data_IF_897791558853
#
_entry.id   IF_897791558853
#
_cell.length_a   1.000
_cell.length_b   1.000
_cell.length_c   1.000
_cell.angle_alpha   90.00
_cell.angle_beta   90.00
_cell.angle_gamma   90.00
#
_symmetry.space_group_name_H-M   'P 1'
#
loop_
_entity.id
_entity.type
_entity.pdbx_description
1 polymer ?
#
# COMPACT_ATOMS: atom_id res chain seq x y z
N UNK A 1 2.23 8.78 -6.49
CA UNK A 1 0.96 8.72 -6.55
C UNK A 1 0.07 9.53 -6.76
N UNK A 2 -1.02 9.13 -7.52
CA UNK A 2 -2.28 9.81 -7.66
C UNK A 2 -2.66 10.98 -6.26
N UNK A 3 -2.56 12.25 -6.52
CA UNK A 3 -3.05 12.88 -5.35
C UNK A 3 -4.88 13.43 -5.64
N UNK A 4 -5.20 13.35 -4.74
CA UNK A 4 -6.82 14.54 -5.06
C UNK A 4 -7.07 16.01 -4.83
N UNK A 5 -7.83 16.49 -5.38
CA UNK A 5 -8.43 17.68 -5.50
C UNK A 5 -7.97 18.55 -3.84
N UNK A 6 -8.38 17.45 -2.75
CA UNK A 6 -8.24 18.16 -1.36
C UNK A 6 -6.79 17.44 -0.85
N UNK A 7 -6.13 17.41 -1.54
CA UNK A 7 -4.25 17.17 -1.24
C UNK A 7 -3.87 15.82 -0.83
N UNK A 8 -5.12 15.11 -0.48
CA UNK A 8 -5.08 13.60 -0.69
C UNK A 8 -4.22 12.60 -1.34
N UNK A 9 -3.80 11.66 -0.74
CA UNK A 9 -3.30 10.47 -1.90
C UNK A 9 -3.96 10.01 -2.05
N UNK A 10 -4.41 8.95 -3.29
CA UNK A 10 -5.08 8.24 -3.62
C UNK A 10 -4.05 6.35 -3.90
N UNK A 11 -4.43 5.87 -2.69
CA UNK A 11 -3.80 4.77 -2.75
C UNK A 11 -4.43 3.22 -3.27
N UNK A 12 -4.46 2.95 -4.41
CA UNK A 12 -5.10 1.42 -4.73
C UNK A 12 -4.27 0.33 -4.09
N UNK A 13 -5.48 -0.58 -3.52
CA UNK A 13 -5.26 -2.12 -2.90
C UNK A 13 -5.44 -3.52 -4.00
N UNK A 14 -4.39 -3.93 -3.61
CA UNK A 14 -4.35 -5.29 -5.02
C UNK A 14 -4.69 -6.72 -4.02
N UNK A 15 -4.96 -7.25 -4.39
CA UNK A 15 -5.36 -8.42 -4.08
C UNK A 15 -4.15 -9.71 -4.66
N UNK A 16 -3.57 -11.24 -4.60
CA UNK A 16 -2.83 -11.93 -4.95
C UNK A 16 -3.00 -12.18 -6.67
N UNK A 17 -3.99 -11.72 -6.82
CA UNK A 17 -4.03 -11.73 -8.51
C UNK A 17 -3.46 -9.98 -9.34
N UNK A 18 -3.04 -9.54 -8.17
CA UNK A 18 -2.83 -8.20 -8.75
C UNK A 18 -4.32 -7.09 -9.64
N UNK A 19 -5.38 -7.78 -9.51
CA UNK A 19 -6.63 -6.96 -9.35
C UNK A 19 -6.72 -5.71 -8.05
N UNK A 20 -7.28 -4.47 -8.43
CA UNK A 20 -7.33 -3.16 -7.56
C UNK A 20 -9.02 -4.23 -6.97
N UNK A 21 -8.78 -4.44 -5.59
CA UNK A 21 -10.16 -4.76 -4.75
C UNK A 21 -10.34 -3.77 -4.29
N UNK A 22 -9.54 -2.73 -3.63
CA UNK A 22 -10.13 -1.60 -2.38
C UNK A 22 -9.14 -0.61 -2.80
N UNK A 23 -9.07 0.44 -1.99
CA UNK A 23 -8.52 1.67 -1.87
C UNK A 23 -8.36 2.52 -0.30
N UNK A 24 -7.76 3.34 -0.36
CA UNK A 24 -7.32 4.14 0.93
C UNK A 24 -7.18 5.28 0.62
N UNK A 25 -7.64 6.46 1.30
CA UNK A 25 -6.95 7.93 0.97
C UNK A 25 -6.19 8.19 2.07
N UNK A 26 -5.04 9.19 2.00
CA UNK A 26 -4.31 9.73 3.22
C UNK A 26 -4.26 10.72 2.96
N UNK A 27 -4.42 11.68 4.38
CA UNK A 27 -4.59 13.11 3.62
C UNK A 27 -3.05 14.04 4.13
N UNK A 28 -3.04 15.25 3.90
CA UNK A 28 -1.55 15.41 3.98
C UNK A 28 -1.19 15.46 5.84
N UNK A 29 -2.30 15.46 6.61
CA UNK A 29 -1.92 15.18 7.81
C UNK A 29 -1.87 14.01 8.34
N UNK A 30 -1.61 12.99 7.16
CA UNK A 30 -1.55 11.34 7.45
C UNK A 30 -2.82 10.99 8.10
N UNK A 31 -3.76 11.34 7.71
CA UNK A 31 -4.95 10.19 8.71
C UNK A 31 -5.66 9.65 7.56
N UNK A 32 -5.29 8.16 7.59
CA UNK A 32 -5.77 6.62 6.52
C UNK A 32 -7.34 7.01 6.78
N UNK A 33 -7.94 7.02 5.55
CA UNK A 33 -9.19 5.78 5.16
C UNK A 33 -9.05 4.88 4.84
N UNK A 34 -9.97 3.89 4.47
CA UNK A 34 -10.28 2.81 3.49
C UNK A 34 -11.87 3.54 2.99
N UNK A 35 -11.63 3.24 1.40
CA UNK A 35 -13.04 3.62 1.21
C UNK A 35 -13.87 2.53 1.24
N UNK A 36 -15.56 3.06 1.27
CA UNK A 36 -16.25 2.36 1.43
C UNK A 36 -16.50 0.85 0.34
N UNK A 37 -16.84 0.18 0.65
CA UNK A 37 -17.05 -0.89 -0.12
C UNK A 37 -15.65 -1.67 -0.39
N UNK A 38 -14.97 -1.55 -0.09
CA UNK A 38 -13.54 -1.96 -0.10
C UNK A 38 -13.23 -3.71 0.44
N UNK A 39 -12.54 -4.37 -0.06
CA UNK A 39 -12.27 -5.44 0.54
C UNK A 39 -11.35 -5.59 1.36
N UNK A 40 -11.59 -5.84 2.81
CA UNK A 40 -10.36 -5.25 3.11
C UNK A 40 -8.93 -7.10 3.92
N UNK A 41 -9.53 -8.19 3.81
CA UNK A 41 -8.75 -8.96 3.73
C UNK A 41 -8.30 -9.59 2.52
N UNK A 42 -6.79 -9.39 2.65
CA UNK A 42 -5.47 -9.85 1.98
C UNK A 42 -5.49 -8.46 1.07
N UNK A 43 -5.77 -7.29 0.70
CA UNK A 43 -5.66 -6.29 -0.10
C UNK A 43 -4.24 -5.64 0.78
N UNK A 44 -3.46 -5.45 -0.49
CA UNK A 44 -2.64 -5.05 -0.15
C UNK A 44 -1.78 -3.50 -1.16
N UNK A 45 -0.72 -2.57 -1.07
CA UNK A 45 -0.62 -2.04 -2.04
C UNK A 45 1.30 -2.31 -2.20
N UNK A 46 1.86 -3.11 -3.12
CA UNK A 46 3.15 -2.84 -3.54
C UNK A 46 3.97 -1.85 -4.06
N UNK A 47 4.85 -1.46 -3.27
CA UNK A 47 5.90 -0.10 -3.48
C UNK A 47 6.42 -0.46 -4.87
N UNK A 48 6.90 -1.85 -5.30
CA UNK A 48 8.11 -1.64 -6.30
C UNK A 48 7.15 -3.69 -6.79
N UNK A 49 7.99 -4.11 -8.09
CA UNK A 49 7.23 -5.03 -8.75
C UNK A 49 9.02 -5.56 -9.51
N UNK A 50 10.01 -6.09 -8.29
CA UNK A 50 10.89 -7.12 -8.58
C UNK A 50 10.11 -8.31 -9.50
N UNK A 51 11.16 -8.78 -10.71
CA UNK A 51 10.98 -10.13 -11.34
C UNK A 51 10.94 -11.26 -10.20
N UNK A 52 11.40 -11.22 -9.44
CA UNK A 52 12.34 -12.63 -8.48
C UNK A 52 12.40 -12.17 -6.79
N UNK A 53 11.69 -11.48 -6.66
CA UNK A 53 12.45 -11.24 -5.21
C UNK A 53 12.87 -12.40 -4.18
N UNK A 54 13.80 -12.15 -3.74
CA UNK A 54 13.92 -13.07 -2.38
C UNK A 54 13.75 -13.05 -1.31
N UNK A 55 13.17 -11.83 -0.48
CA UNK A 55 12.90 -11.50 0.26
C UNK A 55 11.09 -10.78 0.57
N UNK A 56 10.32 -10.49 1.05
CA UNK A 56 9.06 -9.23 1.53
C UNK A 56 9.21 -9.01 2.51
N UNK A 57 9.14 -7.89 2.34
CA UNK A 57 9.04 -6.52 3.32
C UNK A 57 7.82 -6.23 3.47
N UNK A 58 7.02 -6.45 4.39
CA UNK A 58 5.82 -6.38 4.76
C UNK A 58 5.28 -4.86 5.83
N UNK A 59 5.12 -3.80 6.09
CA UNK A 59 4.77 -2.52 6.74
C UNK A 59 3.40 -2.17 6.99
N UNK A 60 3.27 -1.57 7.54
CA UNK A 60 1.31 -1.14 8.00
C UNK A 60 1.18 -0.15 6.87
N UNK A 61 2.15 0.65 6.64
CA UNK A 61 1.99 2.13 6.11
C UNK A 61 2.49 2.37 4.49
N UNK A 62 1.93 3.53 3.56
CA UNK A 62 3.22 3.23 2.95
C UNK A 62 4.42 3.74 2.91
N UNK A 63 4.30 5.02 3.73
CA UNK A 63 5.76 5.89 4.37
C UNK A 63 6.86 4.92 4.65
N UNK A 64 6.39 3.90 5.45
CA UNK A 64 7.26 2.77 6.14
C UNK A 64 7.48 1.78 5.19
N UNK A 65 6.80 1.56 4.00
CA UNK A 65 7.19 0.73 2.94
C UNK A 65 8.40 1.48 2.02
N UNK A 66 7.87 2.40 2.09
CA UNK A 66 8.91 3.40 0.63
C UNK A 66 10.09 3.46 1.79
N UNK A 67 9.70 3.46 3.33
CA UNK A 67 11.54 3.56 3.56
C UNK A 67 12.22 2.07 3.56
N UNK A 68 11.67 1.34 3.87
CA UNK A 68 12.23 -0.01 3.90
C UNK A 68 12.76 -0.31 2.35
N UNK A 69 12.06 -0.07 1.28
CA UNK A 69 12.06 0.07 -0.24
C UNK A 69 13.53 0.55 -0.16
N UNK A 70 13.71 2.16 -0.32
CA UNK A 70 15.07 2.99 -0.37
C UNK A 70 16.33 2.16 0.61
N UNK A 71 15.99 1.42 1.76
CA UNK A 71 16.79 0.33 2.31
C UNK A 71 17.43 -0.95 1.72
N UNK A 72 15.89 -1.43 0.93
CA UNK A 72 16.18 -3.14 0.44
C UNK A 72 15.93 -2.82 -1.02
N UNK A 73 16.41 -2.17 -2.09
CA UNK A 73 15.32 -2.38 -3.25
C UNK A 73 15.57 -3.43 -3.93
N UNK A 74 16.48 -4.65 -3.66
CA UNK A 74 16.35 -5.76 -4.42
C UNK A 74 14.83 -6.57 -3.82
N UNK A 75 14.36 -5.83 -2.11
CA UNK A 75 12.95 -7.09 -1.87
C UNK A 75 11.83 -6.13 -2.35
N UNK A 76 10.85 -7.42 -2.66
CA UNK A 76 9.34 -7.11 -2.33
C UNK A 76 9.25 -5.95 -1.57
N UNK A 77 8.70 -4.84 -1.29
CA UNK A 77 8.15 -4.35 -0.10
C UNK A 77 6.37 -3.83 -0.65
N UNK A 78 6.11 -4.08 0.12
CA UNK A 78 4.64 -4.05 0.57
C UNK A 78 3.53 -3.53 2.03
N UNK A 79 2.63 -2.42 1.64
CA UNK A 79 1.93 -1.88 2.61
C UNK A 79 1.02 -2.73 2.86
N UNK A 80 0.25 -3.65 3.72
CA UNK A 80 -0.64 -4.26 4.34
C UNK A 80 -1.53 -2.90 5.23
N UNK A 81 -2.59 -3.11 4.49
CA UNK A 81 -3.39 -2.31 5.09
C UNK A 81 -4.30 -2.97 6.23
N UNK A 82 -4.00 -3.07 7.18
CA UNK A 82 -4.99 -3.33 8.59
C UNK A 82 -6.07 -4.37 8.23
N UNK A 83 -5.45 -5.40 9.26
CA UNK A 83 -5.89 -6.48 8.91
C UNK A 83 -7.38 -6.47 10.12
N UNK A 84 -7.53 -4.78 10.73
CA UNK A 84 -8.60 -4.84 11.55
C UNK A 84 -7.88 -5.42 13.11
N UNK A 85 -6.41 -4.86 13.60
CA UNK A 85 -6.39 -5.06 15.09
C UNK A 85 -6.82 -4.23 16.00
#
# INVERSE_FOLDING_TARGET
YPVMSDGSLLLPLVDESGAVVAAQTITPQGDKRLLTGSAKRGAYHAVNAPESPQSVLIAEGLATALSVHLMRPDALAVAAIDAGN
#
